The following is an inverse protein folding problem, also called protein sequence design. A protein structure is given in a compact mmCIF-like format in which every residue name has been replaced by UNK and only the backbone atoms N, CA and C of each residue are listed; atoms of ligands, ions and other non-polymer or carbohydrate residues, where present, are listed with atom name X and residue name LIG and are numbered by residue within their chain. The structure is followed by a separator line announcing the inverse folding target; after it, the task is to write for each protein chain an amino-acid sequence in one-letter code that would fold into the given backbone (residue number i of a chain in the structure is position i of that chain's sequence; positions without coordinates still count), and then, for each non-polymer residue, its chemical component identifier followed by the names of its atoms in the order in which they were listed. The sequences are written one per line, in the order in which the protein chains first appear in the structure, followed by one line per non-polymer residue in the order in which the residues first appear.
data_IF_132211020705
#
_entry.id   IF_132211020705
#
_cell.length_a   1.000
_cell.length_b   1.000
_cell.length_c   1.000
_cell.angle_alpha   90.00
_cell.angle_beta   90.00
_cell.angle_gamma   90.00
#
_symmetry.space_group_name_H-M   'P 1'
#
loop_
_entity.id
_entity.type
_entity.pdbx_description
1 polymer ?
#
# COMPACT_ATOMS: atom_id res chain seq x y z
N UNK A 1 8.01 7.99 -21.46
CA UNK A 1 8.29 9.10 -22.39
C UNK A 1 9.51 9.86 -21.29
N UNK A 2 10.09 10.63 -21.73
CA UNK A 2 10.84 12.24 -21.30
C UNK A 2 9.99 12.87 -20.45
N UNK A 3 8.17 13.32 -20.70
CA UNK A 3 8.21 14.04 -20.22
C UNK A 3 7.15 13.11 -19.02
N UNK A 4 6.98 11.97 -18.87
CA UNK A 4 6.85 11.45 -17.59
C UNK A 4 7.54 11.17 -16.77
N UNK A 5 9.35 11.77 -16.70
CA UNK A 5 10.33 11.67 -15.72
C UNK A 5 10.32 12.94 -15.25
N UNK A 6 9.76 13.87 -16.31
CA UNK A 6 10.03 15.41 -15.41
C UNK A 6 8.61 15.58 -14.88
N UNK A 7 7.14 15.13 -14.52
CA UNK A 7 6.52 15.36 -14.03
C UNK A 7 6.72 14.42 -12.63
N UNK A 8 7.17 13.57 -12.32
CA UNK A 8 8.12 12.97 -11.21
C UNK A 8 8.80 14.00 -10.17
N UNK A 9 9.43 15.07 -11.10
CA UNK A 9 10.81 15.67 -10.39
C UNK A 9 9.83 16.89 -10.03
N UNK A 10 8.41 17.14 -10.32
CA UNK A 10 7.39 18.53 -10.19
C UNK A 10 6.75 18.16 -8.62
N UNK A 11 6.63 17.14 -8.25
CA UNK A 11 5.74 16.40 -7.30
C UNK A 11 6.35 16.01 -6.07
N UNK A 12 7.46 17.13 -5.53
CA UNK A 12 8.34 16.64 -3.99
C UNK A 12 7.61 17.69 -3.15
N UNK A 13 6.19 18.08 -3.11
CA UNK A 13 5.54 19.10 -2.28
C UNK A 13 4.45 18.56 -1.31
N UNK A 14 4.36 17.09 -1.44
CA UNK A 14 3.23 15.87 -1.09
C UNK A 14 3.98 14.87 -0.31
N UNK A 15 3.63 14.49 0.91
CA UNK A 15 4.74 13.54 1.41
C UNK A 15 4.28 12.47 0.77
N UNK A 16 4.48 11.58 -0.01
CA UNK A 16 3.89 10.26 -0.52
C UNK A 16 5.23 10.42 -1.55
N UNK A 17 6.18 8.97 -0.97
CA UNK A 17 6.66 8.55 -1.74
C UNK A 17 6.60 7.11 -2.34
N UNK A 18 6.13 6.76 -3.82
CA UNK A 18 6.05 6.05 -4.50
C UNK A 18 6.54 4.94 -4.59
N UNK A 19 5.99 4.20 -4.83
CA UNK A 19 6.63 1.98 -4.91
C UNK A 19 6.30 1.79 -6.02
N UNK A 20 7.03 1.68 -7.65
CA UNK A 20 6.55 0.61 -8.24
C UNK A 20 7.31 -0.33 -8.11
N UNK A 21 6.91 -1.36 -8.48
CA UNK A 21 7.55 -2.81 -8.19
C UNK A 21 7.64 -2.57 -9.91
N UNK A 22 8.59 -3.27 -10.45
CA UNK A 22 8.73 -3.76 -12.05
C UNK A 22 8.97 -5.32 -12.46
N UNK A 23 8.21 -6.27 -12.94
CA UNK A 23 9.04 -7.72 -13.38
C UNK A 23 8.80 -7.22 -15.39
N UNK A 24 10.12 -8.28 -15.61
CA UNK A 24 9.90 -8.54 -16.62
C UNK A 24 9.94 -10.31 -17.20
N UNK A 25 9.12 -10.80 -17.60
CA UNK A 25 8.83 -12.12 -17.80
C UNK A 25 7.02 -12.51 -18.26
N UNK A 26 6.91 -13.73 -18.76
CA UNK A 26 5.90 -14.41 -18.81
C UNK A 26 4.87 -14.25 -17.53
N UNK A 27 3.95 -13.68 -17.63
CA UNK A 27 2.64 -13.54 -16.11
C UNK A 27 2.64 -15.53 -15.60
N UNK A 28 3.10 -15.66 -14.80
CA UNK A 28 2.93 -17.09 -13.73
C UNK A 28 2.47 -16.33 -12.61
N UNK A 29 1.02 -16.85 -12.64
CA UNK A 29 0.36 -16.50 -11.54
C UNK A 29 0.50 -17.12 -10.48
N UNK A 30 1.57 -18.67 -9.89
CA UNK A 30 2.08 -19.03 -9.29
C UNK A 30 3.24 -18.92 -8.69
N UNK A 31 3.66 -17.68 -8.91
CA UNK A 31 5.11 -17.07 -8.47
C UNK A 31 5.05 -15.85 -7.67
N UNK A 32 5.13 -16.60 -6.35
CA UNK A 32 5.44 -15.41 -5.53
C UNK A 32 6.24 -14.48 -5.54
N UNK A 33 6.00 -13.37 -5.20
CA UNK A 33 6.90 -11.84 -5.36
C UNK A 33 8.22 -12.51 -4.49
N UNK A 34 9.28 -12.66 -5.31
CA UNK A 34 10.69 -12.91 -4.61
C UNK A 34 11.02 -11.65 -4.15
N UNK A 35 11.27 -11.15 -3.14
CA UNK A 35 11.96 -10.12 -2.32
C UNK A 35 13.35 -9.77 -3.00
N UNK A 36 13.24 -8.93 -3.55
CA UNK A 36 14.74 -7.93 -3.73
C UNK A 36 15.37 -7.99 -2.67
N UNK A 37 16.57 -8.83 -2.34
CA UNK A 37 17.37 -8.73 -1.03
C UNK A 37 18.55 -7.58 -1.90
N UNK A 38 18.35 -6.59 -0.88
CA UNK A 38 19.55 -5.26 -1.10
C UNK A 38 21.02 -6.13 -1.40
N UNK A 39 21.75 -5.40 -2.45
CA UNK A 39 23.06 -6.01 -2.00
C UNK A 39 24.32 -6.62 -1.05
N UNK A 40 23.85 -5.49 0.28
CA UNK A 40 24.33 -5.46 1.77
C UNK A 40 23.87 -7.01 1.92
N UNK A 41 22.32 -7.33 2.05
CA UNK A 41 22.04 -8.55 2.56
C UNK A 41 21.04 -7.98 3.43
N UNK A 42 21.41 -6.45 3.99
CA UNK A 42 20.45 -5.88 5.05
C UNK A 42 18.95 -5.46 5.15
N UNK A 43 17.93 -5.94 5.76
CA UNK A 43 16.96 -4.94 6.21
C UNK A 43 16.97 -3.68 7.05
N UNK A 44 17.18 -2.82 6.10
CA UNK A 44 17.23 -1.47 6.68
C UNK A 44 15.97 -1.57 7.64
N UNK A 45 16.10 -1.11 9.06
CA UNK A 45 15.12 -0.51 9.70
C UNK A 45 15.52 0.74 9.78
N UNK A 46 14.68 1.80 9.04
CA UNK A 46 15.28 3.59 9.30
C UNK A 46 15.26 4.17 10.85
N UNK A 47 15.98 4.25 10.87
CA UNK A 47 15.55 4.44 12.50
C UNK A 47 14.77 5.67 12.70
N UNK A 48 13.45 5.91 12.93
CA UNK A 48 12.64 6.74 13.04
C UNK A 48 13.35 7.62 14.38
N UNK A 49 13.59 8.98 14.22
CA UNK A 49 14.12 9.44 15.25
C UNK A 49 13.14 10.15 16.06
N UNK A 50 13.43 10.08 17.36
CA UNK A 50 13.15 10.15 18.90
C UNK A 50 12.03 12.06 18.64
N UNK A 51 11.33 12.08 18.35
CA UNK A 51 10.23 13.17 19.31
C UNK A 51 9.09 12.16 19.14
N UNK A 52 9.24 11.51 20.12
CA UNK A 52 8.01 10.21 20.37
C UNK A 52 6.86 10.37 20.95
N UNK A 53 6.25 11.96 21.04
CA UNK A 53 4.76 12.25 21.06
C UNK A 53 4.22 12.66 20.11
N UNK A 54 4.69 13.14 18.91
CA UNK A 54 3.67 13.41 17.64
C UNK A 54 4.07 13.26 16.32
N UNK A 55 5.09 11.98 16.27
CA UNK A 55 5.21 11.32 14.77
C UNK A 55 4.19 10.49 14.16
N UNK A 56 3.62 11.11 12.67
CA UNK A 56 2.58 11.00 12.14
C UNK A 56 3.42 8.76 11.72
N UNK A 57 2.79 8.13 11.64
CA UNK A 57 2.98 6.37 11.88
C UNK A 57 3.48 6.39 10.05
N UNK A 58 4.17 5.57 9.74
CA UNK A 58 4.33 5.47 8.44
C UNK A 58 3.56 3.92 7.92
N UNK A 59 2.70 4.23 6.77
CA UNK A 59 2.05 2.96 5.79
C UNK A 59 2.35 2.78 4.75
N UNK A 60 1.63 2.17 4.17
CA UNK A 60 1.30 1.77 2.96
C UNK A 60 -0.67 1.35 2.26
N UNK A 61 -0.66 1.99 1.42
CA UNK A 61 -1.60 2.00 0.46
C UNK A 61 -1.45 1.23 -0.52
N UNK A 62 -1.95 -0.33 -0.54
CA UNK A 62 -2.07 -0.34 -2.45
C UNK A 62 -3.28 -0.28 -3.11
N UNK A 63 -2.88 0.18 -4.36
CA UNK A 63 -4.23 0.85 -4.87
C UNK A 63 -4.50 -0.04 -6.54
N UNK A 64 -5.02 0.39 -7.09
CA UNK A 64 -5.47 0.20 -8.89
C UNK A 64 -4.56 1.37 -9.22
N UNK A 65 -3.61 1.24 -10.67
CA UNK A 65 -3.69 2.38 -11.28
C UNK A 65 -4.30 3.17 -11.63
N UNK A 66 -5.75 3.31 -11.95
CA UNK A 66 -6.57 4.23 -12.38
C UNK A 66 -6.60 5.02 -11.10
N UNK A 67 -7.13 4.59 -10.08
CA UNK A 67 -6.58 5.13 -8.64
C UNK A 67 -5.64 5.92 -8.25
N UNK A 68 -4.47 5.05 -8.64
CA UNK A 68 -3.15 5.80 -8.34
C UNK A 68 -3.34 7.26 -8.84
N UNK A 69 -3.76 7.88 -10.27
CA UNK A 69 -3.73 8.80 -10.78
C UNK A 69 -4.32 9.50 -10.31
N UNK A 70 -5.80 9.64 -9.86
CA UNK A 70 -6.30 10.60 -8.80
C UNK A 70 -5.63 10.73 -7.28
N UNK A 71 -5.35 9.79 -7.02
CA UNK A 71 -3.97 9.91 -5.75
C UNK A 71 -3.05 11.05 -5.73
N UNK A 72 -2.43 10.88 -7.06
CA UNK A 72 -1.62 11.69 -6.88
C UNK A 72 -1.82 13.17 -7.27
N UNK A 73 -3.23 13.24 -8.28
CA UNK A 73 -3.03 14.41 -8.60
C UNK A 73 -3.81 15.15 -7.55
N UNK A 74 -4.49 14.57 -6.56
CA UNK A 74 -5.23 15.11 -5.04
C UNK A 74 -4.66 15.29 -4.09
N UNK A 75 -3.53 14.67 -3.69
CA UNK A 75 -2.53 14.37 -2.64
C UNK A 75 -3.66 13.89 -2.12
N UNK A 76 -4.27 13.40 -1.71
CA UNK A 76 -5.09 12.72 -0.53
C UNK A 76 -5.61 11.36 -0.87
N UNK A 77 -5.67 10.20 -0.06
CA UNK A 77 -6.53 9.27 0.07
C UNK A 77 -8.15 9.41 0.46
N UNK A 78 -8.68 9.38 -0.28
CA UNK A 78 -10.03 8.96 0.23
C UNK A 78 -11.15 7.93 0.28
N UNK A 79 -11.76 8.71 1.19
CA UNK A 79 -13.05 7.60 1.92
C UNK A 79 -13.65 7.21 0.80
N UNK A 80 -13.92 5.74 0.37
CA UNK A 80 -15.31 4.72 -0.80
C UNK A 80 -16.36 5.64 -0.34
N UNK A 81 -17.12 6.41 -1.70
CA UNK A 81 -18.14 6.80 -1.75
C UNK A 81 -17.59 8.15 -1.86
N UNK A 82 -16.49 8.75 -1.29
CA UNK A 82 -16.29 10.56 -1.42
C UNK A 82 -15.92 10.73 -3.12
N UNK A 83 -16.42 11.57 -3.49
CA UNK A 83 -15.39 11.81 -5.06
C UNK A 83 -15.40 11.27 -6.09
N UNK A 84 -16.12 10.47 -6.22
CA UNK A 84 -16.55 8.66 -6.83
C UNK A 84 -15.61 7.83 -6.43
N UNK A 85 -15.00 7.50 -5.36
CA UNK A 85 -14.36 6.62 -5.38
C UNK A 85 -15.19 5.12 -5.00
N UNK A 86 -15.63 4.28 -5.48
CA UNK A 86 -16.23 2.93 -5.29
C UNK A 86 -15.52 1.64 -4.88
N UNK A 87 -16.57 1.37 -3.61
CA UNK A 87 -16.42 0.29 -3.04
C UNK A 87 -16.04 -0.82 -3.84
N UNK A 88 -14.91 -1.71 -4.29
CA UNK A 88 -14.41 -2.43 -4.98
C UNK A 88 -14.21 -3.89 -4.12
N UNK A 89 -14.09 -4.31 -2.17
CA UNK A 89 -14.15 -5.24 -1.54
C UNK A 89 -15.18 -4.60 -0.70
N UNK A 90 -15.23 -5.81 0.23
CA UNK A 90 -15.97 -6.03 1.07
C UNK A 90 -15.13 -4.92 2.28
N UNK A 91 -15.83 -4.47 2.64
CA UNK A 91 -15.76 -3.11 3.99
C UNK A 91 -15.44 -3.89 5.60
N UNK A 92 -14.40 -4.69 5.01
CA UNK A 92 -14.36 -6.03 6.76
C UNK A 92 -13.64 -4.89 7.73
N UNK A 93 -14.39 -5.15 8.81
CA UNK A 93 -14.49 -4.30 10.56
C UNK A 93 -14.70 -2.91 10.35
N UNK A 94 -14.96 -2.62 8.84
CA UNK A 94 -16.02 -0.58 8.76
C UNK A 94 -16.60 -0.68 9.78
N UNK A 95 -17.03 0.70 10.30
CA UNK A 95 -18.28 0.72 10.88
C UNK A 95 -19.35 1.58 9.95
N UNK A 96 -18.56 2.31 9.12
CA UNK A 96 -19.46 3.27 8.55
C UNK A 96 -19.48 2.63 6.95
N UNK A 97 -18.89 1.74 6.32
CA UNK A 97 -18.92 1.02 4.72
C UNK A 97 -18.11 2.01 4.16
N UNK A 98 -16.81 2.40 4.59
CA UNK A 98 -16.31 3.79 3.95
C UNK A 98 -14.49 4.00 4.21
N UNK A 99 -14.32 2.75 4.80
CA UNK A 99 -13.06 2.63 5.62
C UNK A 99 -12.09 2.93 4.96
N UNK A 100 -10.48 3.54 5.14
CA UNK A 100 -9.42 3.69 4.20
C UNK A 100 -8.69 2.61 4.93
N UNK A 101 -8.71 1.39 4.28
CA UNK A 101 -7.47 0.63 4.66
C UNK A 101 -5.78 1.27 4.32
N UNK A 102 -4.97 0.71 5.12
CA UNK A 102 -3.79 0.99 5.20
C UNK A 102 -3.00 -0.37 6.04
N UNK A 103 -1.85 -0.38 5.67
CA UNK A 103 -1.06 -1.40 6.56
C UNK A 103 0.45 -1.02 6.87
N UNK A 104 0.73 -1.37 8.28
CA UNK A 104 2.27 -1.16 8.43
C UNK A 104 3.15 -2.07 7.26
N UNK A 105 3.25 -2.79 6.56
CA UNK A 105 3.53 -3.77 5.56
C UNK A 105 3.32 -3.29 4.41
N UNK A 106 4.90 -3.19 3.48
CA UNK A 106 4.43 -2.53 1.99
C UNK A 106 4.32 -4.06 1.54
N UNK A 107 4.73 -5.49 1.75
CA UNK A 107 4.37 -6.53 1.14
C UNK A 107 3.23 -6.97 1.20
N UNK A 108 2.42 -6.63 2.76
CA UNK A 108 0.91 -6.89 2.48
C UNK A 108 0.20 -6.03 1.67
N UNK A 109 0.34 -4.53 1.53
CA UNK A 109 -0.16 -3.49 0.45
C UNK A 109 -0.29 -4.05 -0.91
N UNK A 110 1.24 -4.22 -0.77
CA UNK A 110 1.14 -4.33 -2.34
C UNK A 110 0.07 -5.81 -2.94
N UNK A 111 0.07 -6.93 -1.82
CA UNK A 111 -0.51 -8.29 -2.46
C UNK A 111 -1.81 -8.05 -3.53
N UNK A 112 -1.58 -8.92 -4.78
CA UNK A 112 -2.87 -8.26 -5.93
C UNK A 112 -4.13 -8.02 -5.48
N UNK A 113 -4.48 -8.50 -4.75
CA UNK A 113 -5.98 -7.80 -3.95
C UNK A 113 -6.09 -6.57 -3.58
N UNK A 114 -4.96 -6.46 -3.14
CA UNK A 114 -4.72 -4.79 -2.78
C UNK A 114 -4.00 -4.04 -3.62
N UNK A 115 -3.31 -4.14 -4.21
CA UNK A 115 -2.78 -3.67 -5.44
C UNK A 115 -2.99 -4.41 -6.56
N UNK A 116 -4.05 -3.89 -7.55
CA UNK A 116 -3.67 -4.88 -8.84
C UNK A 116 -2.58 -4.44 -9.73
N UNK A 117 -2.19 -5.91 -10.15
CA UNK A 117 -1.34 -6.08 -11.05
C UNK A 117 -1.89 -5.76 -12.58
N UNK A 118 -0.79 -4.52 -13.47
CA UNK A 118 -1.31 -4.02 -14.53
C UNK A 118 0.29 -4.06 -15.50
N UNK A 119 -0.59 -3.82 -16.48
CA UNK A 119 0.40 -3.84 -18.05
C UNK A 119 1.20 -2.83 -18.17
N UNK A 120 2.47 -2.92 -18.43
CA UNK A 120 2.99 -1.48 -18.42
C UNK A 120 4.06 -1.53 -19.92
N UNK A 121 3.69 -3.20 -20.71
CA UNK A 121 4.21 -3.25 -22.15
C UNK A 121 4.53 -4.57 -22.63
N UNK A 122 5.34 -4.94 -23.45
CA UNK A 122 5.54 -6.27 -23.82
C UNK A 122 5.80 -7.14 -22.15
N UNK A 123 5.36 -8.38 -21.54
CA UNK A 123 6.12 -8.75 -20.70
C UNK A 123 6.74 -8.08 -19.59
N UNK A 124 5.88 -6.81 -19.59
CA UNK A 124 5.79 -5.58 -18.39
C UNK A 124 4.58 -5.58 -17.94
N UNK A 125 4.86 -6.16 -16.16
CA UNK A 125 4.05 -5.83 -14.75
C UNK A 125 4.27 -4.63 -14.37
N UNK A 126 3.29 -4.23 -13.42
CA UNK A 126 3.52 -3.49 -12.61
C UNK A 126 2.64 -3.22 -11.22
N UNK A 127 2.80 -2.61 -10.28
CA UNK A 127 1.84 -2.81 -8.73
C UNK A 127 2.48 -1.67 -8.49
N UNK A 128 1.38 -1.01 -8.00
CA UNK A 128 1.32 0.51 -7.24
C UNK A 128 1.01 0.50 -5.53
N UNK A 129 1.28 1.07 -4.82
CA UNK A 129 1.74 1.40 -3.22
C UNK A 129 2.13 3.12 -3.26
N UNK A 130 1.05 3.45 -2.33
CA UNK A 130 1.42 4.70 -1.78
C UNK A 130 2.00 4.64 -0.24
N UNK A 131 3.36 5.13 0.05
CA UNK A 131 3.53 5.42 1.47
C UNK A 131 3.02 6.59 1.63
N UNK A 132 2.12 6.54 3.07
CA UNK A 132 1.52 7.22 3.88
C UNK A 132 2.02 7.41 5.12
N UNK A 133 1.20 8.90 5.80
CA UNK A 133 1.63 9.07 7.02
C UNK A 133 0.26 8.71 7.77
N UNK A 134 0.22 8.25 9.09
CA UNK A 134 -1.21 8.24 9.77
C UNK A 134 -0.98 9.22 10.93
N UNK A 135 -1.97 9.34 11.25
CA UNK A 135 -2.10 10.72 12.73
C UNK A 135 -2.48 9.24 13.33
N UNK A 136 -1.23 9.89 14.90
CA UNK A 136 -1.62 8.24 15.90
C UNK A 136 -2.44 8.30 16.52
N UNK A 137 -3.57 7.35 16.71
CA UNK A 137 -4.85 6.96 17.62
C UNK A 137 -5.48 7.27 16.82
N UNK A 138 -5.99 7.65 15.12
CA UNK A 138 -7.04 8.25 14.40
C UNK A 138 -7.16 6.39 13.83
N UNK A 139 -6.56 5.40 13.68
CA UNK A 139 -6.88 4.30 13.37
C UNK A 139 -7.07 2.73 14.53
N UNK A 140 -7.78 2.25 13.82
CA UNK A 140 -7.96 0.77 14.08
C UNK A 140 -7.41 0.00 13.94
N UNK A 141 -6.38 -0.72 14.73
CA UNK A 141 -5.86 -2.24 13.84
C UNK A 141 -6.51 -2.94 13.94
N UNK A 142 -6.40 -3.91 12.75
CA UNK A 142 -7.13 -4.92 12.60
C UNK A 142 -5.96 -6.36 12.35
N UNK A 143 -6.43 -7.44 12.47
CA UNK A 143 -5.91 -8.87 12.19
C UNK A 143 -6.11 -8.46 10.33
N UNK A 144 -5.10 -9.42 9.62
CA UNK A 144 -4.88 -9.57 7.96
C UNK A 144 -6.64 -9.68 7.81
N UNK A 145 -7.38 -9.58 6.87
CA UNK A 145 -8.28 -9.51 6.27
C UNK A 145 -8.22 -10.42 4.99
N UNK A 146 -7.03 -10.73 4.51
CA UNK A 146 -6.64 -12.11 3.22
C UNK A 146 -6.65 -13.17 4.42
N UNK A 147 -7.59 -13.90 3.43
CA UNK A 147 -7.61 -15.33 4.32
C UNK A 147 -7.96 -16.34 3.35
N UNK A 148 -8.10 -17.42 3.06
CA UNK A 148 -7.71 -18.78 2.54
C UNK A 148 -7.96 -18.47 0.94
N UNK A 149 -9.08 -17.94 0.68
CA UNK A 149 -9.72 -17.93 -0.41
C UNK A 149 -8.70 -16.55 -1.56
N UNK A 150 -7.96 -16.07 -1.34
CA UNK A 150 -6.69 -15.76 -1.75
C UNK A 150 -5.23 -15.64 -1.29
N UNK A 151 -4.89 -16.72 -0.53
CA UNK A 151 -3.97 -16.50 0.15
C UNK A 151 -3.19 -17.95 1.42
N UNK A 152 -2.25 -18.29 0.89
CA UNK A 152 -2.33 -19.71 1.70
C UNK A 152 -2.01 -19.30 3.37
N UNK A 153 -3.04 -19.38 3.92
CA UNK A 153 -2.56 -18.90 5.48
C UNK A 153 -1.42 -19.47 6.22
N UNK A 154 -1.21 -20.61 5.73
CA UNK A 154 0.41 -21.29 5.99
C UNK A 154 2.04 -20.18 6.29
N UNK A 155 1.62 -19.54 4.92
CA UNK A 155 2.35 -18.93 4.55
C UNK A 155 2.77 -17.21 5.37
N UNK A 156 3.73 -16.58 5.42
CA UNK A 156 4.17 -14.98 5.92
C UNK A 156 4.21 -14.52 5.15
N UNK A 157 3.69 -13.22 4.89
CA UNK A 157 3.71 -12.29 3.93
C UNK A 157 4.36 -11.28 4.70
N UNK A 158 4.42 -11.04 5.45
CA UNK A 158 5.61 -9.92 6.65
C UNK A 158 6.33 -10.56 7.60
N UNK A 159 7.99 -11.11 7.36
CA UNK A 159 8.59 -11.34 8.59
C UNK A 159 8.54 -10.58 9.82
N UNK A 160 7.82 -9.03 9.82
CA UNK A 160 7.65 -8.72 10.72
C UNK A 160 6.39 -8.77 11.87
N UNK A 161 4.86 -9.30 10.98
CA UNK A 161 4.33 -9.66 11.47
C UNK A 161 3.91 -11.09 11.37
N UNK A 162 4.53 -12.14 12.10
CA UNK A 162 4.06 -13.40 12.01
C UNK A 162 2.93 -13.90 11.82
N UNK A 163 2.07 -13.45 12.98
CA UNK A 163 0.51 -13.62 13.47
C UNK A 163 -0.10 -13.40 12.15
N UNK A 164 0.39 -11.81 11.59
CA UNK A 164 -0.81 -11.08 10.74
C UNK A 164 -1.45 -10.56 11.67
N UNK A 165 -1.28 -10.04 13.16
CA UNK A 165 -1.87 -9.22 13.69
C UNK A 165 -1.02 -7.55 13.56
N UNK A 166 -1.75 -6.89 13.63
CA UNK A 166 -1.67 -5.21 13.23
C UNK A 166 -1.19 -5.16 11.59
N UNK A 167 -1.74 -5.60 11.00
CA UNK A 167 -1.35 -5.58 9.63
C UNK A 167 -2.31 -4.84 9.11
N UNK A 168 -3.20 -4.63 9.36
CA UNK A 168 -4.39 -3.49 8.97
C UNK A 168 -4.77 -2.36 9.39
N UNK A 169 -4.77 -1.10 9.20
CA UNK A 169 -5.10 -0.42 9.86
C UNK A 169 -6.24 0.18 9.19
N UNK A 170 -7.14 1.06 10.24
CA UNK A 170 -8.90 1.37 9.23
C UNK A 170 -8.35 2.52 9.88
N UNK A 171 -8.79 3.79 8.85
CA UNK A 171 -9.22 4.97 8.97
C UNK A 171 -10.47 5.29 8.37
N UNK A 172 -11.07 6.39 9.27
CA UNK A 172 -12.96 6.73 9.04
C UNK A 172 -12.45 8.08 8.49
N UNK A 173 -11.13 8.57 8.68
CA UNK A 173 -11.33 10.40 7.99
C UNK A 173 -10.18 10.17 7.15
N UNK A 174 -9.98 11.07 6.06
CA UNK A 174 -8.95 11.51 5.10
C UNK A 174 -8.15 12.70 5.37
N UNK A 175 -8.51 13.21 6.50
CA UNK A 175 -7.43 14.11 7.36
C UNK A 175 -6.73 13.50 8.34
N UNK A 176 -6.63 12.14 8.61
CA UNK A 176 -5.75 11.36 9.51
C UNK A 176 -4.95 10.41 8.58
N UNK A 177 -4.51 10.38 7.34
CA UNK A 177 -3.66 9.95 6.57
C UNK A 177 -3.28 10.66 5.04
#
# INVERSE_FOLDING_TARGET
DQASWQMAHRMQGAVADFFLQEWSGKLNLDTQPTLMEHPDGSLRRFPVSANVEEAWRVAFHGTRSVSAANILVEGILRRPGDGCASVVHGQAGSKTGSTIYVSPSLAYAMHPVYSTVFAMGENHFGQIAFEVRVRPGSYKEGNRTLHKKHFDTSLQIDLAYPDGFGLEWLLESSEDV
#
